data_IF_715768265651
#
_entry.id   IF_715768265651
#
_cell.length_a   1.000
_cell.length_b   1.000
_cell.length_c   1.000
_cell.angle_alpha   90.00
_cell.angle_beta   90.00
_cell.angle_gamma   90.00
#
_symmetry.space_group_name_H-M   'P 1'
#
loop_
_entity.id
_entity.type
_entity.pdbx_description
1 polymer ?
#
# COMPACT_ATOMS: atom_id res chain seq x y z
N UNK A 1 -5.88 4.02 -22.07
CA UNK A 1 -5.12 4.84 -21.33
C UNK A 1 -5.33 4.71 -19.94
N UNK A 2 -4.00 4.34 -19.11
CA UNK A 2 -4.28 3.66 -17.48
C UNK A 2 -4.78 4.85 -16.29
N UNK A 3 -4.24 5.76 -16.29
CA UNK A 3 -4.68 7.35 -15.72
C UNK A 3 -4.81 8.11 -16.48
N UNK A 4 -5.60 9.71 -16.50
CA UNK A 4 -5.85 10.48 -17.46
C UNK A 4 -4.84 11.89 -16.88
N UNK A 5 -3.75 11.49 -15.99
CA UNK A 5 -2.73 12.43 -15.31
C UNK A 5 -2.15 13.27 -16.54
N UNK A 6 -1.52 12.64 -17.44
CA UNK A 6 -1.03 13.30 -18.32
C UNK A 6 -1.86 14.15 -19.07
N UNK A 7 -2.64 13.37 -19.97
CA UNK A 7 -3.94 14.98 -20.37
C UNK A 7 -4.11 15.42 -19.48
N UNK A 8 -4.73 15.58 -18.67
CA UNK A 8 -5.39 16.55 -17.90
C UNK A 8 -4.30 17.42 -17.64
N UNK A 9 -3.28 17.04 -17.36
CA UNK A 9 -2.07 17.95 -16.94
C UNK A 9 -1.94 18.59 -18.07
N UNK A 10 -1.56 18.13 -19.34
CA UNK A 10 -1.25 18.99 -20.49
C UNK A 10 -2.35 19.87 -20.50
N UNK A 11 -4.04 19.73 -20.59
CA UNK A 11 -4.98 20.32 -20.75
C UNK A 11 -4.55 21.41 -19.98
N UNK A 12 -4.68 21.64 -18.57
CA UNK A 12 -4.57 22.16 -17.35
C UNK A 12 -3.11 23.50 -17.66
N UNK A 13 -2.09 22.89 -18.30
CA UNK A 13 -0.91 23.38 -18.96
C UNK A 13 -1.32 24.80 -19.79
N UNK A 14 -2.41 23.53 -20.87
CA UNK A 14 -2.75 25.06 -21.98
C UNK A 14 -4.07 26.40 -21.53
N UNK A 15 -4.71 25.70 -20.57
CA UNK A 15 -5.62 26.53 -20.01
C UNK A 15 -5.39 27.38 -18.67
N UNK A 16 -4.74 27.01 -17.83
CA UNK A 16 -4.35 27.35 -16.43
C UNK A 16 -3.53 28.31 -16.45
N UNK A 17 -3.32 30.07 -16.65
CA UNK A 17 -2.42 30.73 -17.43
C UNK A 17 -2.11 31.46 -16.13
N UNK A 18 -2.84 31.37 -15.08
CA UNK A 18 -2.86 32.61 -14.25
C UNK A 18 -3.44 31.76 -12.60
N UNK A 19 -2.91 32.05 -11.50
CA UNK A 19 -3.05 31.55 -9.94
C UNK A 19 -4.79 32.28 -9.78
N UNK A 20 -4.69 32.93 -10.26
CA UNK A 20 -6.40 33.54 -10.06
C UNK A 20 -7.18 32.82 -10.47
N UNK A 21 -7.24 32.08 -11.45
CA UNK A 21 -8.18 30.66 -11.94
C UNK A 21 -7.82 29.30 -10.65
N UNK A 22 -6.87 29.24 -9.79
CA UNK A 22 -7.29 28.46 -8.70
C UNK A 22 -7.69 28.95 -7.81
N UNK A 23 -8.30 27.59 -6.82
CA UNK A 23 -8.06 26.03 -7.00
C UNK A 23 -9.20 25.41 -8.10
N UNK A 24 -8.62 24.62 -8.84
CA UNK A 24 -9.24 23.94 -10.18
C UNK A 24 -9.52 23.08 -9.32
N UNK A 25 -10.75 22.16 -9.72
CA UNK A 25 -10.81 20.09 -9.16
C UNK A 25 -12.06 19.65 -10.43
N UNK A 26 -10.84 19.08 -11.41
CA UNK A 26 -11.32 18.30 -12.79
C UNK A 26 -11.65 16.77 -12.23
N UNK A 27 -12.85 16.27 -12.57
CA UNK A 27 -13.43 15.35 -12.50
C UNK A 27 -14.11 14.49 -13.60
N UNK A 28 -13.70 13.07 -13.87
CA UNK A 28 -14.81 12.11 -15.48
C UNK A 28 -14.80 10.96 -14.02
N UNK A 29 -16.17 10.46 -15.18
CA UNK A 29 -16.72 8.84 -14.77
C UNK A 29 -16.17 8.34 -16.17
N UNK A 30 -15.79 7.43 -16.97
CA UNK A 30 -15.26 7.08 -17.75
C UNK A 30 -14.79 5.65 -17.51
N UNK A 31 -14.68 4.77 -18.94
CA UNK A 31 -14.28 3.61 -18.89
C UNK A 31 -13.40 3.58 -19.12
N UNK A 32 -12.32 2.34 -18.25
CA UNK A 32 -11.03 2.39 -17.80
C UNK A 32 -10.67 1.52 -18.58
N UNK A 33 -9.15 1.14 -19.50
CA UNK A 33 -9.06 -0.28 -19.61
C UNK A 33 -7.14 -0.58 -18.82
N UNK A 34 -7.73 -1.83 -18.36
CA UNK A 34 -6.29 -1.83 -18.00
C UNK A 34 -6.13 -3.67 -18.03
N UNK A 35 -4.93 -3.52 -18.76
CA UNK A 35 -4.22 -5.01 -19.37
C UNK A 35 -4.16 -5.88 -18.09
N UNK A 36 -4.93 -6.74 -17.74
CA UNK A 36 -4.59 -7.51 -16.12
C UNK A 36 -4.28 -8.44 -16.47
N UNK A 37 -3.69 -9.00 -16.04
CA UNK A 37 -2.73 -10.60 -16.44
C UNK A 37 -3.71 -11.68 -16.18
N UNK A 38 -4.25 -11.62 -14.68
CA UNK A 38 -5.07 -12.44 -14.08
C UNK A 38 -6.48 -11.79 -14.14
N UNK A 39 -7.74 -11.52 -14.68
CA UNK A 39 -8.78 -11.06 -14.57
C UNK A 39 -9.56 -11.85 -13.67
N UNK A 40 -10.23 -11.39 -12.07
CA UNK A 40 -10.98 -12.07 -11.22
C UNK A 40 -12.13 -11.58 -10.55
N UNK A 41 -12.86 -12.35 -10.35
CA UNK A 41 -13.86 -11.52 -9.37
C UNK A 41 -14.52 -10.90 -9.91
N UNK A 42 -15.08 -11.06 -11.52
CA UNK A 42 -16.05 -10.60 -11.96
C UNK A 42 -15.44 -8.79 -12.04
N UNK A 43 -16.49 -8.29 -11.35
CA UNK A 43 -16.42 -6.68 -11.54
C UNK A 43 -15.41 -6.14 -10.48
N UNK A 44 -14.98 -6.78 -9.46
CA UNK A 44 -14.03 -6.44 -8.54
C UNK A 44 -11.98 -6.41 -9.50
N UNK A 45 -12.09 -7.05 -10.07
CA UNK A 45 -10.81 -6.85 -11.30
C UNK A 45 -10.97 -7.52 -12.33
N UNK A 46 -11.34 -6.46 -13.76
CA UNK A 46 -11.61 -6.78 -14.94
C UNK A 46 -10.67 -6.01 -15.42
N UNK A 47 -10.76 -6.59 -16.72
CA UNK A 47 -9.84 -5.21 -18.06
C UNK A 47 -10.24 -4.20 -18.21
N UNK A 48 -11.54 -4.11 -18.13
CA UNK A 48 -12.53 -3.26 -18.55
C UNK A 48 -13.33 -2.60 -17.39
N UNK A 49 -13.66 -1.16 -16.77
CA UNK A 49 -13.99 -0.64 -15.67
C UNK A 49 -14.28 0.28 -15.43
N UNK A 50 -15.68 0.99 -14.87
CA UNK A 50 -15.32 2.64 -14.87
C UNK A 50 -14.90 3.48 -13.87
N UNK A 51 -14.20 3.89 -13.86
CA UNK A 51 -13.78 5.03 -12.78
C UNK A 51 -13.71 6.12 -12.90
N UNK A 52 -14.10 6.61 -11.50
CA UNK A 52 -13.93 8.24 -11.11
C UNK A 52 -12.98 8.73 -10.98
N UNK A 53 -12.26 9.58 -11.71
CA UNK A 53 -10.47 9.94 -11.32
C UNK A 53 -10.98 11.21 -11.55
N UNK A 54 -10.43 12.20 -11.29
CA UNK A 54 -10.54 13.77 -10.14
C UNK A 54 -8.98 14.34 -10.13
N UNK A 55 -8.70 15.15 -10.31
CA UNK A 55 -7.58 15.98 -10.28
C UNK A 55 -7.85 17.03 -9.88
N UNK A 56 -6.87 17.86 -8.85
CA UNK A 56 -7.08 19.43 -8.60
C UNK A 56 -5.55 20.03 -8.98
N UNK A 57 -5.54 21.67 -9.34
CA UNK A 57 -5.15 22.45 -9.24
C UNK A 57 -4.71 23.25 -7.87
N UNK A 58 -3.76 23.30 -7.52
CA UNK A 58 -3.80 24.24 -6.61
C UNK A 58 -2.43 25.10 -6.52
N UNK A 59 -2.65 26.60 -6.41
CA UNK A 59 -1.72 27.74 -6.52
C UNK A 59 -0.39 27.45 -5.27
N UNK A 60 -0.97 27.01 -4.32
CA UNK A 60 0.08 26.17 -2.86
C UNK A 60 -0.16 25.20 -2.39
N UNK A 61 0.66 24.73 -1.27
CA UNK A 61 0.65 23.37 -0.85
C UNK A 61 -1.00 23.53 0.52
N UNK A 62 -1.06 24.95 0.74
CA UNK A 62 -2.01 24.98 1.98
C UNK A 62 -3.38 24.32 0.89
N UNK A 63 -3.51 25.00 0.06
CA UNK A 63 -4.84 25.24 -1.51
C UNK A 63 -5.12 23.19 -1.56
N UNK A 64 -3.71 22.86 -1.97
CA UNK A 64 -3.73 21.60 -2.10
C UNK A 64 -4.26 20.28 -0.84
N UNK A 65 -4.01 20.48 -0.07
CA UNK A 65 -5.22 19.95 1.43
C UNK A 65 -6.38 20.37 1.86
N UNK A 66 -6.52 21.43 1.00
CA UNK A 66 -8.15 21.81 1.47
C UNK A 66 -8.63 20.85 0.26
N UNK A 67 -8.02 20.97 -0.75
CA UNK A 67 -8.71 20.01 -1.74
C UNK A 67 -8.81 18.77 -1.57
N UNK A 68 -7.70 18.15 -1.19
CA UNK A 68 -7.46 16.80 -0.42
C UNK A 68 -8.70 16.52 0.50
N UNK A 69 -8.56 17.24 1.40
CA UNK A 69 -9.59 17.45 2.63
C UNK A 69 -11.05 17.21 1.78
N UNK A 70 -11.53 18.33 0.97
CA UNK A 70 -12.71 17.98 0.38
C UNK A 70 -12.99 17.00 -0.23
N UNK A 71 -11.95 16.00 -0.49
CA UNK A 71 -12.00 15.19 -1.84
C UNK A 71 -11.82 14.29 -0.77
N UNK A 72 -11.36 13.61 0.58
CA UNK A 72 -11.69 12.27 1.55
C UNK A 72 -12.98 13.14 1.84
N UNK A 73 -13.49 14.23 2.49
CA UNK A 73 -15.43 14.49 3.13
C UNK A 73 -15.97 14.02 1.97
N UNK A 74 -15.43 14.37 0.83
CA UNK A 74 -16.82 13.81 -0.75
C UNK A 74 -17.06 12.31 -0.69
N UNK A 75 -15.77 11.32 -0.50
CA UNK A 75 -15.29 9.72 -0.59
C UNK A 75 -16.22 9.40 1.09
N UNK A 76 -16.25 9.92 2.45
CA UNK A 76 -16.80 9.90 2.92
C UNK A 76 -18.33 9.55 3.02
N UNK A 77 -19.10 10.62 2.65
CA UNK A 77 -19.97 10.76 1.92
C UNK A 77 -21.22 10.03 0.94
N UNK A 78 -20.13 9.85 0.04
CA UNK A 78 -20.31 8.92 -1.22
C UNK A 78 -20.53 7.43 -0.95
N UNK A 79 -19.27 6.53 -0.37
CA UNK A 79 -19.68 5.87 0.42
C UNK A 79 -20.69 5.74 1.57
N UNK A 80 -20.48 5.90 2.49
CA UNK A 80 -22.21 6.53 3.68
C UNK A 80 -23.47 6.59 2.96
N UNK A 81 -23.61 7.40 1.54
CA UNK A 81 -24.92 7.22 0.78
C UNK A 81 -25.28 5.87 0.29
N UNK A 82 -24.35 5.45 0.06
CA UNK A 82 -23.89 3.71 -0.62
C UNK A 82 -24.60 2.67 0.14
N UNK A 83 -24.42 3.26 1.77
CA UNK A 83 -24.33 2.01 2.50
C UNK A 83 -23.34 0.93 2.70
N UNK A 84 -21.92 1.48 2.69
CA UNK A 84 -21.17 0.45 2.88
C UNK A 84 -20.42 0.62 3.77
N UNK A 85 -19.90 -0.40 4.50
CA UNK A 85 -19.30 -0.33 5.90
C UNK A 85 -17.78 -0.58 5.22
N UNK A 86 -17.30 0.73 5.68
CA UNK A 86 -15.48 1.31 4.66
C UNK A 86 -14.57 1.58 6.17
N UNK A 87 -13.31 1.22 6.17
CA UNK A 87 -12.10 1.74 6.54
C UNK A 87 -11.43 2.68 5.62
N UNK A 88 -10.78 3.56 6.79
CA UNK A 88 -10.08 4.42 5.73
C UNK A 88 -8.43 4.03 6.38
N UNK A 89 -7.76 3.71 5.71
CA UNK A 89 -6.17 3.47 6.00
C UNK A 89 -5.20 4.17 4.78
N UNK A 90 -4.07 4.48 5.79
CA UNK A 90 -3.35 5.17 5.21
C UNK A 90 -2.67 4.06 4.34
N UNK A 91 -2.24 4.54 2.84
CA UNK A 91 -1.74 3.64 1.82
C UNK A 91 -0.16 4.39 1.50
N UNK A 92 0.36 3.29 0.39
CA UNK A 92 1.26 4.03 -0.08
C UNK A 92 1.15 4.79 -1.13
N UNK A 93 1.66 6.10 -1.77
CA UNK A 93 1.58 6.61 -2.81
C UNK A 93 2.20 5.95 -3.75
N UNK A 94 2.48 4.68 -4.07
CA UNK A 94 3.17 4.22 -5.33
C UNK A 94 3.72 5.11 -5.89
N UNK A 95 3.52 4.73 -7.78
CA UNK A 95 3.75 4.70 -8.99
C UNK A 95 3.46 6.56 -9.33
N UNK A 96 2.61 6.72 -8.66
CA UNK A 96 1.56 7.79 -8.52
C UNK A 96 2.35 9.05 -7.76
N UNK A 97 3.16 8.69 -6.99
CA UNK A 97 4.46 9.57 -6.12
C UNK A 97 2.78 10.66 -5.04
N UNK A 98 3.98 11.25 -4.67
CA UNK A 98 3.31 12.21 -3.31
C UNK A 98 3.23 12.02 -1.90
N UNK A 99 2.82 12.82 -0.90
CA UNK A 99 3.14 12.93 0.37
C UNK A 99 2.02 12.18 1.12
N UNK A 100 0.60 12.18 1.15
CA UNK A 100 -0.41 11.50 1.48
C UNK A 100 -1.43 11.12 0.56
N UNK A 101 -1.55 9.32 0.92
CA UNK A 101 -2.47 8.88 0.52
C UNK A 101 -3.04 7.78 1.29
N UNK A 102 -4.75 7.98 1.68
CA UNK A 102 -5.55 7.58 2.31
C UNK A 102 -6.53 6.45 0.87
N UNK A 103 -6.16 5.17 1.40
CA UNK A 103 -7.51 4.21 0.75
C UNK A 103 -8.12 4.13 1.18
N UNK A 104 -9.66 4.43 0.81
CA UNK A 104 -11.11 3.23 1.07
C UNK A 104 -11.11 2.57 0.69
N UNK A 105 -11.40 1.16 2.30
CA UNK A 105 -11.50 0.01 1.72
C UNK A 105 -12.47 -0.87 2.88
N UNK A 106 -12.82 -1.57 1.91
CA UNK A 106 -14.50 -2.34 2.58
C UNK A 106 -14.01 -3.80 3.17
N UNK A 107 -14.09 -3.87 4.46
CA UNK A 107 -13.74 -5.32 5.09
C UNK A 107 -14.28 -6.39 3.93
N UNK A 108 -13.78 -7.41 3.60
CA UNK A 108 -13.96 -8.53 3.06
C UNK A 108 -13.01 -9.86 2.94
N UNK A 109 -13.47 -11.02 3.79
CA UNK A 109 -12.75 -11.55 3.33
C UNK A 109 -12.27 -12.25 1.83
N UNK A 110 -12.70 -12.37 0.94
CA UNK A 110 -12.31 -11.93 -0.59
C UNK A 110 -11.52 -10.89 -1.06
N UNK A 111 -11.52 -10.31 -0.20
CA UNK A 111 -9.92 -8.82 -0.25
C UNK A 111 -8.70 -9.19 -0.52
N UNK A 112 -7.99 -8.49 -1.72
CA UNK A 112 -6.38 -9.01 -1.72
C UNK A 112 -5.84 -7.61 -0.82
N UNK A 113 -5.98 -6.88 -1.03
CA UNK A 113 -5.46 -6.05 0.37
C UNK A 113 -5.51 -6.71 1.83
N UNK A 114 -4.43 -6.30 2.35
CA UNK A 114 -4.54 -6.54 4.05
C UNK A 114 -3.87 -5.48 4.57
N UNK A 115 -5.43 -4.93 5.87
CA UNK A 115 -5.24 -3.73 6.08
C UNK A 115 -4.61 -4.36 7.76
N UNK A 116 -3.95 -3.61 8.56
CA UNK A 116 -3.61 -3.23 9.85
C UNK A 116 -3.85 -2.75 10.25
N UNK A 117 -4.78 -2.71 11.84
CA UNK A 117 -5.35 -1.67 12.32
C UNK A 117 -5.10 -1.92 13.71
N UNK A 118 -5.18 -0.83 14.61
CA UNK A 118 -5.11 -0.57 15.72
C UNK A 118 -6.11 -1.47 16.66
N UNK A 119 -6.08 -2.13 17.62
CA UNK A 119 -7.54 -2.40 18.48
C UNK A 119 -8.29 -1.29 18.92
N UNK A 120 -7.57 -0.35 18.86
CA UNK A 120 -8.14 1.21 19.62
C UNK A 120 -8.99 1.93 18.55
N UNK A 121 -8.47 1.64 17.19
CA UNK A 121 -8.70 1.94 16.21
C UNK A 121 -8.11 3.64 16.09
N UNK A 122 -7.34 4.06 16.40
CA UNK A 122 -6.18 5.22 16.55
C UNK A 122 -5.77 5.23 15.27
N UNK A 123 -5.23 3.60 14.44
CA UNK A 123 -4.50 3.56 13.55
C UNK A 123 -4.62 2.80 12.47
N UNK A 124 -5.20 3.39 11.05
CA UNK A 124 -5.01 2.07 10.05
C UNK A 124 -4.22 2.39 8.56
N UNK A 125 -3.45 0.96 8.12
CA UNK A 125 -2.62 1.26 7.08
C UNK A 125 -2.83 -0.09 6.35
N UNK A 126 -2.16 0.27 4.92
CA UNK A 126 -2.06 -1.14 4.32
C UNK A 126 -1.02 -1.60 5.08
N UNK A 127 -0.79 -3.09 4.65
CA UNK A 127 0.68 -3.87 5.09
C UNK A 127 1.81 -3.21 4.66
N UNK A 128 1.56 -2.93 3.16
CA UNK A 128 2.52 -1.86 3.06
C UNK A 128 3.41 -1.03 3.10
N UNK A 129 2.40 0.15 3.76
CA UNK A 129 2.67 1.28 4.69
C UNK A 129 2.74 1.57 5.74
N UNK A 130 2.54 0.32 6.91
CA UNK A 130 2.19 0.19 8.14
C UNK A 130 3.78 -0.37 8.42
N UNK A 131 4.27 0.72 9.52
CA UNK A 131 5.41 0.76 10.29
C UNK A 131 5.70 -0.37 10.95
N UNK A 132 6.89 -0.53 11.14
CA UNK A 132 7.32 -1.85 12.31
C UNK A 132 8.01 -1.11 13.17
N UNK A 133 7.53 -1.18 14.47
CA UNK A 133 8.62 -0.67 15.57
C UNK A 133 9.77 -1.45 15.54
N UNK A 134 10.85 -1.25 15.18
CA UNK A 134 12.31 -2.55 15.74
C UNK A 134 12.27 -2.85 17.57
N UNK A 135 12.10 -3.71 16.84
CA UNK A 135 12.31 -5.00 18.29
C UNK A 135 13.28 -4.13 18.95
N UNK A 136 13.19 -4.25 19.90
CA UNK A 136 13.57 -3.96 21.07
C UNK A 136 15.32 -4.99 21.10
N UNK A 137 16.07 -4.04 20.75
CA UNK A 137 17.76 -4.85 20.28
C UNK A 137 18.50 -5.88 21.44
N UNK A 138 17.76 -6.79 21.79
CA UNK A 138 18.74 -8.14 22.96
C UNK A 138 19.91 -7.66 22.24
N UNK A 139 20.95 -7.52 23.00
CA UNK A 139 22.17 -7.80 22.61
C UNK A 139 22.30 -9.06 23.44
N UNK A 140 22.53 -10.14 22.02
CA UNK A 140 22.76 -11.36 22.90
C UNK A 140 23.81 -11.37 23.37
N UNK A 141 23.84 -12.33 24.57
CA UNK A 141 25.35 -12.84 24.95
C UNK A 141 25.90 -13.56 24.85
N UNK A 142 25.47 -14.35 23.73
CA UNK A 142 26.46 -15.41 22.87
C UNK A 142 27.23 -15.52 22.56
N UNK A 143 28.43 -15.85 22.83
CA UNK A 143 30.21 -15.77 22.16
C UNK A 143 29.63 -16.10 20.60
N UNK A 144 30.04 -15.05 19.65
CA UNK A 144 30.12 -15.27 18.75
C UNK A 144 31.27 -16.08 18.00
N UNK A 145 30.93 -17.35 17.67
CA UNK A 145 31.92 -18.01 16.80
C UNK A 145 32.41 -17.14 15.63
N UNK A 146 33.61 -17.88 15.28
CA UNK A 146 34.36 -17.46 14.00
C UNK A 146 33.60 -18.22 12.81
N UNK A 147 33.23 -17.27 11.70
CA UNK A 147 32.78 -17.68 10.53
C UNK A 147 33.02 -19.11 10.03
N UNK A 148 32.46 -19.66 9.47
CA UNK A 148 32.79 -20.68 8.98
C UNK A 148 31.37 -21.38 7.38
N UNK A 149 32.32 -21.75 6.73
CA UNK A 149 31.70 -22.38 5.79
C UNK A 149 31.32 -23.65 6.10
N UNK A 150 29.52 -23.77 5.99
CA UNK A 150 28.70 -25.17 5.98
C UNK A 150 28.58 -25.53 4.47
N UNK A 151 28.87 -26.67 4.33
CA UNK A 151 28.33 -27.23 3.11
C UNK A 151 27.17 -27.64 3.06
N UNK A 152 25.99 -27.16 2.56
CA UNK A 152 24.47 -27.02 3.03
C UNK A 152 24.29 -27.65 1.27
N UNK A 153 24.17 -28.85 1.01
CA UNK A 153 23.42 -29.28 -0.45
C UNK A 153 22.33 -29.49 -0.23
N UNK A 154 21.73 -28.60 -1.39
CA UNK A 154 19.83 -29.16 -1.18
C UNK A 154 18.93 -28.11 -0.67
N UNK A 155 19.80 -27.34 0.53
CA UNK A 155 19.18 -26.45 0.99
C UNK A 155 19.22 -24.77 0.51
N UNK A 156 17.37 -24.92 0.15
CA UNK A 156 17.71 -23.78 -0.45
C UNK A 156 16.42 -22.45 0.82
N UNK A 157 15.69 -23.24 1.52
CA UNK A 157 15.07 -22.20 2.25
C UNK A 157 15.30 -21.96 3.82
N UNK A 158 14.91 -21.12 4.53
CA UNK A 158 14.87 -20.77 5.49
C UNK A 158 14.54 -21.66 6.94
N UNK A 159 13.09 -22.34 6.32
CA UNK A 159 12.93 -23.56 7.23
C UNK A 159 13.62 -24.78 7.11
N UNK A 160 14.27 -25.17 5.93
CA UNK A 160 15.34 -26.41 5.98
C UNK A 160 16.79 -25.94 6.24
N UNK A 161 17.21 -24.50 6.54
CA UNK A 161 18.52 -24.14 7.24
C UNK A 161 18.36 -24.24 8.54
N UNK A 162 16.99 -23.98 9.42
CA UNK A 162 16.93 -24.32 10.66
C UNK A 162 16.44 -25.44 10.98
N UNK A 163 16.40 -26.80 10.14
CA UNK A 163 16.03 -27.97 10.56
C UNK A 163 17.58 -28.93 10.93
N UNK A 164 18.90 -28.31 10.01
CA UNK A 164 20.03 -28.41 9.64
C UNK A 164 20.92 -27.97 10.85
N UNK A 165 20.33 -26.78 11.59
CA UNK A 165 21.03 -26.26 12.18
C UNK A 165 20.27 -27.10 14.44
N UNK A 166 19.23 -27.53 13.76
CA UNK A 166 19.13 -28.13 14.94
C UNK A 166 19.33 -29.75 15.09
N UNK A 167 19.93 -30.04 13.82
CA UNK A 167 20.17 -31.47 13.75
C UNK A 167 21.78 -31.48 14.12
N UNK A 168 22.43 -30.44 14.21
CA UNK A 168 23.93 -30.44 14.40
C UNK A 168 24.18 -29.84 15.83
N UNK A 169 23.07 -29.37 16.42
CA UNK A 169 23.32 -29.34 17.86
C UNK A 169 22.68 -30.30 18.55
N UNK A 170 22.18 -31.97 18.02
CA UNK A 170 21.67 -32.82 18.91
C UNK A 170 22.76 -33.41 18.45
N UNK A 171 23.85 -33.93 17.50
CA UNK A 171 25.00 -34.43 17.23
C UNK A 171 25.71 -33.86 18.14
N UNK A 172 26.15 -32.94 18.77
CA UNK A 172 27.46 -33.03 19.94
C UNK A 172 27.04 -32.81 21.17
N UNK A 173 26.20 -33.73 21.33
CA UNK A 173 25.67 -34.16 22.75
C UNK A 173 25.77 -35.81 23.31
N UNK A 174 26.43 -36.22 22.20
CA UNK A 174 26.45 -37.69 22.17
C UNK A 174 28.03 -38.35 22.69
N UNK A 175 29.56 -37.68 22.06
CA UNK A 175 30.69 -38.18 22.51
C UNK A 175 30.90 -37.64 23.66
N UNK A 176 30.62 -38.00 24.97
CA UNK A 176 31.39 -37.79 26.22
C UNK A 176 31.40 -39.39 26.84
N UNK A 177 32.20 -40.52 26.67
CA UNK A 177 32.50 -41.79 27.66
C UNK A 177 33.55 -41.93 27.38
#
# INVERSE_FOLDING_TARGET
>A
MFTAEEVVTYLAAGEINSYKQLPINLYQISPKFRDEFRPRFGIIRSREFIMKDAYSFDADPEGLDKSYKMMYDAYCRIFKRCGLEYVIVEAESGEMGGSGSHQFTIPCESGEDTIIYTKDGSYAANLERAAVDPLPKEKSSAEIPPMQEVHTPNIGSIESRLQVSTDETRTNGKDAD
#
